data_IF_688247179605
#
_entry.id   IF_688247179605
#
_cell.length_a   1.000
_cell.length_b   1.000
_cell.length_c   1.000
_cell.angle_alpha   90.00
_cell.angle_beta   90.00
_cell.angle_gamma   90.00
#
_symmetry.space_group_name_H-M   'P 1'
#
loop_
_entity.id
_entity.type
_entity.pdbx_description
1 polymer ?
2 non-polymer ?
3 water ?
#
# COMPACT_ATOMS: atom_id res chain seq x y z
N UNK A 2 0.72 6.13 11.31
CA UNK A 2 1.28 5.97 9.96
C UNK A 2 0.24 6.22 8.86
N UNK A 3 0.72 6.65 7.70
CA UNK A 3 -0.15 7.15 6.65
C UNK A 3 -0.49 6.06 5.63
N UNK A 4 -1.56 6.26 4.87
CA UNK A 4 -1.78 5.48 3.64
C UNK A 4 -1.27 6.33 2.47
N UNK A 5 -0.40 5.76 1.63
CA UNK A 5 0.10 6.45 0.44
C UNK A 5 -0.64 5.97 -0.81
N UNK A 6 -1.23 6.90 -1.55
CA UNK A 6 -1.96 6.61 -2.78
C UNK A 6 -1.16 7.09 -3.98
N UNK A 7 -1.02 6.24 -4.99
CA UNK A 7 -0.18 6.57 -6.15
C UNK A 7 -0.97 6.28 -7.42
N UNK A 8 -1.23 7.34 -8.20
CA UNK A 8 -2.04 7.25 -9.41
C UNK A 8 -1.67 8.45 -10.29
N UNK A 9 -1.51 8.21 -11.59
CA UNK A 9 -1.06 9.25 -12.50
C UNK A 9 -2.20 10.20 -12.89
N UNK A 10 -3.44 9.71 -12.80
CA UNK A 10 -4.63 10.49 -13.17
C UNK A 10 -5.17 11.27 -11.97
N UNK A 11 -5.11 12.62 -12.02
CA UNK A 11 -5.40 13.48 -10.86
C UNK A 11 -6.80 13.36 -10.21
N UNK A 12 -7.80 12.99 -10.99
CA UNK A 12 -9.16 12.93 -10.50
C UNK A 12 -9.43 11.60 -9.79
N UNK A 13 -8.84 10.52 -10.29
CA UNK A 13 -8.89 9.22 -9.63
C UNK A 13 -8.17 9.33 -8.30
N UNK A 14 -7.01 9.98 -8.32
CA UNK A 14 -6.21 10.12 -7.12
C UNK A 14 -6.99 10.90 -6.06
N UNK A 15 -7.58 12.03 -6.46
CA UNK A 15 -8.37 12.85 -5.55
C UNK A 15 -9.60 12.11 -5.00
N UNK A 16 -10.25 11.31 -5.83
CA UNK A 16 -11.44 10.59 -5.39
C UNK A 16 -11.05 9.48 -4.39
N UNK A 17 -9.95 8.80 -4.65
CA UNK A 17 -9.42 7.79 -3.74
C UNK A 17 -9.13 8.41 -2.38
N UNK A 18 -8.51 9.60 -2.38
CA UNK A 18 -8.23 10.35 -1.14
C UNK A 18 -9.54 10.70 -0.41
N UNK A 19 -10.52 11.21 -1.13
CA UNK A 19 -11.84 11.51 -0.54
C UNK A 19 -12.46 10.27 0.13
N UNK A 20 -12.35 9.11 -0.53
CA UNK A 20 -12.87 7.83 -0.01
C UNK A 20 -12.25 7.41 1.31
N UNK A 21 -10.97 7.74 1.52
CA UNK A 21 -10.21 7.22 2.67
C UNK A 21 -9.96 8.24 3.79
N UNK A 22 -10.08 9.53 3.49
CA UNK A 22 -9.58 10.57 4.41
C UNK A 22 -10.33 10.72 5.75
N UNK A 23 -11.58 10.28 5.80
CA UNK A 23 -12.32 10.24 7.07
C UNK A 23 -11.78 9.14 7.99
N UNK A 24 -10.91 8.27 7.46
CA UNK A 24 -10.47 7.06 8.15
C UNK A 24 -8.95 7.01 8.35
N UNK A 25 -8.20 7.71 7.50
CA UNK A 25 -6.74 7.63 7.49
C UNK A 25 -6.08 8.98 7.18
N UNK A 26 -4.85 9.15 7.64
CA UNK A 26 -3.98 10.20 7.13
C UNK A 26 -3.56 9.76 5.74
N UNK A 27 -3.85 10.59 4.74
CA UNK A 27 -3.65 10.20 3.35
C UNK A 27 -2.55 11.04 2.71
N UNK A 28 -1.56 10.35 2.14
CA UNK A 28 -0.55 11.00 1.31
C UNK A 28 -0.76 10.59 -0.14
N UNK A 29 -0.48 11.50 -1.07
CA UNK A 29 -0.68 11.23 -2.50
C UNK A 29 0.56 11.51 -3.35
N UNK A 30 0.77 10.68 -4.36
CA UNK A 30 1.87 10.85 -5.31
C UNK A 30 1.35 10.56 -6.71
N UNK A 31 1.87 11.29 -7.70
CA UNK A 31 1.41 11.15 -9.09
C UNK A 31 2.17 10.09 -9.92
N UNK A 32 3.20 9.48 -9.35
CA UNK A 32 3.98 8.46 -10.05
C UNK A 32 5.02 7.88 -9.11
N UNK A 33 5.73 6.84 -9.55
CA UNK A 33 6.65 6.09 -8.68
C UNK A 33 7.75 6.92 -8.02
N UNK A 34 8.30 7.88 -8.77
CA UNK A 34 9.38 8.73 -8.31
C UNK A 34 8.96 9.62 -7.14
N UNK A 35 7.84 10.32 -7.30
CA UNK A 35 7.26 11.13 -6.23
C UNK A 35 6.88 10.28 -5.02
N UNK A 36 6.48 9.04 -5.28
CA UNK A 36 6.00 8.15 -4.21
C UNK A 36 7.17 7.63 -3.39
N UNK A 37 8.25 7.24 -4.07
CA UNK A 37 9.50 6.83 -3.40
C UNK A 37 10.05 7.97 -2.52
N UNK A 38 9.95 9.21 -3.00
CA UNK A 38 10.41 10.38 -2.25
C UNK A 38 9.63 10.53 -0.94
N UNK A 39 8.33 10.24 -1.00
CA UNK A 39 7.47 10.24 0.18
C UNK A 39 7.83 9.10 1.14
N UNK A 40 8.04 7.90 0.60
CA UNK A 40 8.40 6.73 1.41
C UNK A 40 9.73 6.94 2.16
N UNK A 41 10.65 7.67 1.54
CA UNK A 41 11.94 7.99 2.16
C UNK A 41 11.86 8.99 3.31
N UNK A 42 10.77 9.76 3.38
CA UNK A 42 10.68 10.90 4.29
C UNK A 42 9.53 10.81 5.31
N UNK A 43 8.51 10.00 5.00
CA UNK A 43 7.32 9.82 5.86
C UNK A 43 7.13 8.36 6.33
N UNK A 44 6.41 8.18 7.43
CA UNK A 44 6.04 6.84 7.95
C UNK A 44 4.74 6.34 7.30
N UNK A 45 4.86 5.35 6.43
CA UNK A 45 3.75 4.83 5.62
C UNK A 45 3.45 3.36 5.96
N UNK A 46 2.19 3.08 6.27
CA UNK A 46 1.75 1.71 6.59
C UNK A 46 1.22 0.91 5.38
N UNK A 47 0.49 1.61 4.50
CA UNK A 47 -0.21 1.00 3.38
C UNK A 47 0.04 1.83 2.10
N UNK A 48 0.29 1.15 0.98
CA UNK A 48 0.48 1.78 -0.34
C UNK A 48 -0.55 1.22 -1.30
N UNK A 49 -1.36 2.08 -1.92
CA UNK A 49 -2.26 1.66 -2.99
C UNK A 49 -1.77 2.32 -4.27
N UNK A 50 -1.46 1.50 -5.26
CA UNK A 50 -0.80 1.98 -6.45
C UNK A 50 -1.44 1.51 -7.76
N UNK A 51 -1.66 2.44 -8.68
CA UNK A 51 -2.16 2.10 -10.00
C UNK A 51 -1.05 1.40 -10.81
N UNK A 52 -1.40 0.40 -11.62
CA UNK A 52 -0.41 -0.31 -12.41
C UNK A 52 0.16 0.54 -13.56
N UNK A 53 -0.72 1.15 -14.34
CA UNK A 53 -0.30 1.76 -15.61
C UNK A 53 -0.08 3.26 -15.38
N UNK A 54 1.19 3.65 -15.28
CA UNK A 54 1.61 5.03 -15.07
C UNK A 54 2.76 5.36 -16.06
N UNK A 55 2.83 6.61 -16.55
CA UNK A 55 3.91 6.92 -17.51
C UNK A 55 5.27 6.58 -16.92
N UNK A 56 6.09 5.89 -17.71
CA UNK A 56 7.32 5.31 -17.18
C UNK A 56 6.99 4.13 -16.28
N UNK A 57 7.51 4.21 -15.05
CA UNK A 57 7.53 3.09 -14.10
C UNK A 57 6.14 2.58 -13.74
N UNK A 58 5.94 1.28 -13.93
CA UNK A 58 4.70 0.59 -13.56
C UNK A 58 4.57 0.45 -12.04
N UNK A 59 3.33 0.23 -11.59
CA UNK A 59 3.06 -0.09 -10.20
C UNK A 59 3.74 -1.35 -9.73
N UNK A 60 3.79 -2.38 -10.58
CA UNK A 60 4.45 -3.65 -10.24
C UNK A 60 5.95 -3.43 -9.95
N UNK A 61 6.61 -2.63 -10.78
CA UNK A 61 8.04 -2.31 -10.60
C UNK A 61 8.27 -1.48 -9.36
N UNK A 62 7.50 -0.41 -9.21
CA UNK A 62 7.54 0.44 -8.03
C UNK A 62 7.33 -0.36 -6.75
N UNK A 63 6.29 -1.21 -6.72
CA UNK A 63 5.95 -2.00 -5.51
C UNK A 63 6.95 -3.11 -5.21
N UNK A 64 7.64 -3.59 -6.25
CA UNK A 64 8.75 -4.55 -6.11
C UNK A 64 9.87 -3.92 -5.28
N UNK A 65 10.19 -2.67 -5.60
CA UNK A 65 11.18 -1.89 -4.87
C UNK A 65 10.70 -1.54 -3.47
N UNK A 66 9.40 -1.23 -3.33
CA UNK A 66 8.81 -1.00 -2.00
C UNK A 66 8.98 -2.23 -1.13
N UNK A 67 8.77 -3.42 -1.69
CA UNK A 67 8.98 -4.63 -0.91
C UNK A 67 10.43 -4.76 -0.42
N UNK A 68 11.38 -4.41 -1.28
CA UNK A 68 12.82 -4.48 -0.96
C UNK A 68 13.21 -3.53 0.17
N UNK A 69 12.83 -2.26 0.04
CA UNK A 69 13.24 -1.22 0.99
C UNK A 69 12.37 -1.08 2.26
N UNK A 70 11.06 -1.37 2.14
CA UNK A 70 10.14 -1.30 3.29
C UNK A 70 9.19 -2.50 3.30
N UNK A 71 9.70 -3.70 3.66
CA UNK A 71 8.93 -4.94 3.49
C UNK A 71 7.70 -5.11 4.42
N UNK A 72 7.61 -4.29 5.46
CA UNK A 72 6.51 -4.37 6.44
C UNK A 72 5.27 -3.53 6.07
N UNK A 73 5.38 -2.78 4.98
CA UNK A 73 4.25 -2.08 4.37
C UNK A 73 3.26 -3.12 3.84
N UNK A 74 1.98 -2.76 3.76
CA UNK A 74 1.00 -3.57 3.05
C UNK A 74 0.78 -2.89 1.68
N UNK A 75 0.88 -3.68 0.61
CA UNK A 75 0.96 -3.16 -0.75
C UNK A 75 -0.19 -3.70 -1.62
N UNK A 76 -0.93 -2.77 -2.19
CA UNK A 76 -2.12 -3.05 -3.01
C UNK A 76 -1.92 -2.43 -4.39
N UNK A 77 -2.25 -3.19 -5.44
CA UNK A 77 -2.17 -2.69 -6.81
C UNK A 77 -3.56 -2.62 -7.43
N UNK A 78 -3.80 -1.53 -8.18
CA UNK A 78 -5.04 -1.39 -8.93
C UNK A 78 -4.70 -1.65 -10.39
N UNK A 79 -5.42 -2.56 -11.03
CA UNK A 79 -5.07 -3.01 -12.38
C UNK A 79 -6.27 -3.50 -13.17
N UNK A 80 -6.22 -3.30 -14.47
CA UNK A 80 -7.15 -3.91 -15.39
C UNK A 80 -6.45 -5.19 -15.86
N UNK A 81 -6.98 -5.81 -16.91
CA UNK A 81 -6.43 -7.10 -17.40
C UNK A 81 -6.25 -8.11 -16.25
N UNK A 82 -7.27 -8.22 -15.39
CA UNK A 82 -7.20 -9.18 -14.30
C UNK A 82 -7.33 -10.60 -14.78
N UNK A 83 -7.82 -10.80 -16.02
CA UNK A 83 -7.90 -12.15 -16.57
C UNK A 83 -6.58 -12.55 -17.29
N UNK A 84 -5.52 -11.75 -17.14
CA UNK A 84 -4.20 -12.06 -17.75
C UNK A 84 -3.33 -12.85 -16.77
N UNK A 85 -2.98 -14.09 -17.11
CA UNK A 85 -2.10 -14.90 -16.27
C UNK A 85 -0.70 -14.31 -16.07
N UNK A 86 -0.13 -13.67 -17.09
CA UNK A 86 1.14 -12.98 -16.88
C UNK A 86 1.05 -11.74 -15.97
N UNK A 87 -0.01 -10.94 -16.09
CA UNK A 87 -0.29 -9.87 -15.10
C UNK A 87 -0.34 -10.48 -13.70
N UNK A 88 -1.12 -11.55 -13.51
CA UNK A 88 -1.27 -12.20 -12.20
C UNK A 88 0.07 -12.72 -11.66
N UNK A 89 0.85 -13.35 -12.55
CA UNK A 89 2.16 -13.85 -12.18
C UNK A 89 3.14 -12.72 -11.81
N UNK A 90 3.14 -11.60 -12.54
CA UNK A 90 3.89 -10.39 -12.12
C UNK A 90 3.53 -9.88 -10.71
N UNK A 91 2.23 -9.83 -10.40
CA UNK A 91 1.78 -9.31 -9.12
C UNK A 91 2.26 -10.24 -8.01
N UNK A 92 2.07 -11.54 -8.19
CA UNK A 92 2.57 -12.54 -7.22
C UNK A 92 4.10 -12.43 -7.03
N UNK A 93 4.86 -12.38 -8.12
CA UNK A 93 6.33 -12.32 -8.04
C UNK A 93 6.83 -11.05 -7.32
N UNK A 94 6.04 -9.97 -7.41
CA UNK A 94 6.39 -8.70 -6.78
C UNK A 94 6.19 -8.69 -5.26
N UNK A 95 5.54 -9.72 -4.73
CA UNK A 95 5.14 -9.77 -3.31
C UNK A 95 4.02 -8.78 -2.98
N UNK A 96 3.15 -8.51 -3.95
CA UNK A 96 1.99 -7.62 -3.73
C UNK A 96 0.90 -8.39 -2.95
N UNK A 97 0.32 -7.76 -1.92
CA UNK A 97 -0.65 -8.46 -1.04
C UNK A 97 -2.03 -8.75 -1.67
N UNK A 98 -2.49 -7.83 -2.51
CA UNK A 98 -3.81 -7.93 -3.15
C UNK A 98 -3.91 -6.97 -4.32
N UNK A 99 -4.77 -7.30 -5.27
CA UNK A 99 -5.08 -6.39 -6.32
C UNK A 99 -6.53 -5.99 -6.25
N UNK A 100 -6.82 -4.79 -6.73
CA UNK A 100 -8.19 -4.35 -6.98
C UNK A 100 -8.37 -4.18 -8.48
N UNK A 101 -9.51 -4.64 -8.98
CA UNK A 101 -9.83 -4.54 -10.38
C UNK A 101 -10.17 -3.10 -10.74
N UNK A 102 -9.64 -2.65 -11.87
CA UNK A 102 -9.92 -1.31 -12.42
C UNK A 102 -11.27 -1.32 -13.21
N UNK A 103 -12.12 -0.27 -13.09
CA UNK A 103 -12.10 0.91 -12.22
C UNK A 103 -12.28 0.51 -10.78
N UNK A 104 -11.43 1.03 -9.91
CA UNK A 104 -11.49 0.68 -8.52
C UNK A 104 -12.90 0.95 -7.94
N UNK A 105 -13.32 0.04 -7.08
CA UNK A 105 -14.63 0.07 -6.46
C UNK A 105 -14.45 0.76 -5.09
N UNK A 106 -15.14 1.89 -4.83
CA UNK A 106 -14.87 2.66 -3.61
C UNK A 106 -15.03 1.91 -2.28
N UNK A 107 -16.05 1.07 -2.18
CA UNK A 107 -16.30 0.29 -0.98
C UNK A 107 -15.22 -0.76 -0.81
N UNK A 108 -14.83 -1.39 -1.91
CA UNK A 108 -13.79 -2.41 -1.89
C UNK A 108 -12.41 -1.78 -1.54
N UNK A 109 -12.14 -0.59 -2.08
CA UNK A 109 -10.92 0.17 -1.75
C UNK A 109 -10.83 0.52 -0.26
N UNK A 110 -11.91 1.07 0.29
CA UNK A 110 -12.03 1.33 1.71
C UNK A 110 -11.82 0.07 2.58
N UNK A 111 -12.50 -1.04 2.26
CA UNK A 111 -12.27 -2.29 2.96
C UNK A 111 -10.84 -2.81 2.86
N UNK A 112 -10.25 -2.76 1.68
CA UNK A 112 -8.86 -3.17 1.56
C UNK A 112 -7.92 -2.29 2.41
N UNK A 113 -8.13 -0.98 2.41
CA UNK A 113 -7.26 -0.07 3.16
C UNK A 113 -7.38 -0.41 4.66
N UNK A 114 -8.61 -0.68 5.12
CA UNK A 114 -8.92 -0.96 6.52
C UNK A 114 -8.30 -2.30 6.98
N UNK A 115 -8.45 -3.33 6.14
CA UNK A 115 -7.89 -4.64 6.43
C UNK A 115 -6.37 -4.58 6.39
N UNK A 116 -5.84 -3.87 5.40
CA UNK A 116 -4.40 -3.65 5.30
C UNK A 116 -3.85 -2.93 6.54
N UNK A 117 -4.51 -1.86 7.00
CA UNK A 117 -4.04 -1.13 8.17
C UNK A 117 -4.10 -1.99 9.46
N UNK A 118 -5.15 -2.79 9.57
CA UNK A 118 -5.28 -3.72 10.68
C UNK A 118 -4.15 -4.76 10.70
N UNK A 119 -3.79 -5.32 9.53
CA UNK A 119 -2.67 -6.27 9.47
C UNK A 119 -1.38 -5.60 9.91
N UNK A 120 -1.18 -4.37 9.46
CA UNK A 120 0.00 -3.60 9.81
C UNK A 120 0.07 -3.37 11.32
N UNK A 121 -1.02 -2.89 11.91
CA UNK A 121 -1.12 -2.62 13.35
C UNK A 121 -0.84 -3.89 14.13
N UNK A 122 -1.46 -5.00 13.72
CA UNK A 122 -1.31 -6.27 14.41
C UNK A 122 0.14 -6.76 14.39
N UNK A 123 0.80 -6.65 13.23
CA UNK A 123 2.18 -7.08 13.08
C UNK A 123 3.12 -6.19 13.91
N UNK A 124 2.89 -4.87 13.93
CA UNK A 124 3.71 -3.94 14.74
C UNK A 124 3.51 -4.20 16.24
N UNK A 125 2.27 -4.45 16.66
CA UNK A 125 1.97 -4.79 18.05
C UNK A 125 2.64 -6.12 18.47
N UNK A 126 2.62 -7.08 17.55
CA UNK A 126 3.24 -8.41 17.73
C UNK A 126 4.73 -8.30 18.02
N UNK A 127 5.41 -7.51 17.19
CA UNK A 127 6.83 -7.20 17.38
C UNK A 127 7.09 -6.52 18.73
N UNK A 128 6.33 -5.46 19.03
CA UNK A 128 6.46 -4.75 20.29
C UNK A 128 6.27 -5.65 21.51
N UNK A 129 5.25 -6.51 21.48
CA UNK A 129 4.98 -7.42 22.57
C UNK A 129 6.13 -8.43 22.74
N UNK A 130 6.64 -8.98 21.64
CA UNK A 130 7.79 -9.90 21.74
C UNK A 130 9.03 -9.22 22.30
N UNK A 131 9.27 -7.97 21.90
CA UNK A 131 10.40 -7.20 22.46
C UNK A 131 10.25 -6.90 23.97
N UNK A 132 9.07 -6.43 24.38
CA UNK A 132 8.77 -6.19 25.80
C UNK A 132 8.90 -7.45 26.68
N UNK A 133 8.63 -8.62 26.10
CA UNK A 133 8.84 -9.90 26.77
C UNK A 133 10.34 -10.17 27.07
N UNK A 134 11.22 -9.81 26.12
CA UNK A 134 12.67 -9.84 26.31
C UNK A 134 13.15 -8.90 27.41
N UNK A 135 12.51 -7.75 27.54
CA UNK A 135 12.88 -6.83 28.60
C UNK A 135 12.39 -7.32 29.96
N UNK A 136 11.43 -8.26 29.96
CA UNK A 136 10.98 -8.97 31.19
C UNK A 136 11.65 -10.34 31.47
N UNK A 137 11.91 -11.13 30.43
CA UNK A 137 12.50 -12.47 30.51
C UNK A 137 14.02 -12.42 30.40
N UNK A 138 14.69 -13.48 30.87
CA UNK A 138 16.11 -13.78 30.59
C UNK A 138 17.23 -13.30 31.57
N UNK A 139 17.14 -12.04 32.11
CA UNK A 139 18.21 -11.38 32.86
C UNK A 139 19.46 -12.18 33.16
X LIG B 1 -2.76 5.11 -14.59
#
# INVERSE_FOLDING_TARGET
>A
APAILLVDDEPHSLAAMKLALEDDFDVLTAQGAEAAIAILEEEWVQVIICDQRMPGRTGVDFLTEVRERWPETVRIIITGYTDSASMMAAINDAGIHQFLTKPWHPEQLLSSARNAARMFTLARENERLSLEMRLLERP
>B hetero
1 MG MG
#
